data_IF_489597228870
#
_entry.id   IF_489597228870
#
_cell.length_a   1.000
_cell.length_b   1.000
_cell.length_c   1.000
_cell.angle_alpha   90.00
_cell.angle_beta   90.00
_cell.angle_gamma   90.00
#
_symmetry.space_group_name_H-M   'P 1'
#
loop_
_entity.id
_entity.type
_entity.pdbx_description
1 polymer ?
#
# COMPACT_ATOMS: atom_id res chain seq x y z
N UNK A 1 6.68 -22.78 38.16
CA UNK A 1 6.65 -20.69 37.45
C UNK A 1 8.00 -20.23 36.32
N UNK A 2 8.99 -20.49 36.91
CA UNK A 2 9.94 -19.76 36.34
C UNK A 2 10.23 -19.93 34.27
N UNK A 3 9.71 -21.29 33.67
CA UNK A 3 9.80 -21.76 32.61
C UNK A 3 8.66 -20.66 32.02
N UNK A 4 7.53 -20.79 32.30
CA UNK A 4 6.55 -20.28 31.21
C UNK A 4 6.87 -18.77 30.99
N UNK A 5 7.19 -17.90 32.63
CA UNK A 5 7.53 -16.74 32.21
C UNK A 5 8.51 -16.47 31.05
N UNK A 6 9.46 -17.00 31.19
CA UNK A 6 10.86 -17.05 29.99
C UNK A 6 10.33 -17.10 28.60
N UNK A 7 9.22 -18.16 28.34
CA UNK A 7 8.86 -18.44 27.40
C UNK A 7 7.81 -17.08 26.46
N UNK A 8 6.89 -16.22 27.81
CA UNK A 8 6.20 -15.06 27.52
C UNK A 8 6.80 -14.16 26.76
N UNK A 9 8.37 -14.20 27.44
CA UNK A 9 9.10 -12.92 26.89
C UNK A 9 9.77 -13.27 26.01
N UNK A 10 9.85 -14.63 25.63
CA UNK A 10 10.50 -14.70 24.48
C UNK A 10 9.49 -14.25 23.37
N UNK A 11 8.78 -14.99 22.98
CA UNK A 11 7.84 -14.38 22.22
C UNK A 11 7.27 -12.90 22.37
N UNK A 12 6.98 -12.46 23.15
CA UNK A 12 6.47 -10.76 23.26
C UNK A 12 8.11 -10.08 22.58
N UNK A 13 9.09 -10.48 23.07
CA UNK A 13 10.46 -9.66 22.00
C UNK A 13 10.14 -9.87 20.47
N UNK A 14 9.93 -11.45 20.48
CA UNK A 14 9.48 -11.62 18.66
C UNK A 14 8.51 -10.63 18.25
N UNK A 15 7.30 -10.77 18.72
CA UNK A 15 6.66 -9.97 17.87
C UNK A 15 7.02 -8.22 18.33
N UNK A 16 7.71 -7.58 18.96
CA UNK A 16 8.10 -6.48 18.71
C UNK A 16 9.08 -6.42 17.30
N UNK A 17 10.20 -7.35 17.83
CA UNK A 17 11.06 -7.46 16.83
C UNK A 17 10.34 -7.08 15.42
N UNK A 18 9.44 -7.87 14.99
CA UNK A 18 8.46 -8.13 13.80
C UNK A 18 7.87 -6.94 13.94
N UNK A 19 6.99 -6.49 14.46
CA UNK A 19 6.71 -5.25 14.49
C UNK A 19 6.91 -3.91 14.12
N UNK A 20 8.44 -3.59 14.63
CA UNK A 20 9.30 -2.47 14.07
C UNK A 20 10.13 -2.91 12.99
N UNK A 21 10.32 -4.04 12.29
CA UNK A 21 10.73 -4.27 11.30
C UNK A 21 10.09 -4.06 9.78
N UNK A 22 8.53 -4.48 9.97
CA UNK A 22 7.49 -3.73 9.23
C UNK A 22 7.49 -1.99 9.12
N UNK A 23 7.05 -1.73 10.19
CA UNK A 23 7.13 0.10 10.17
C UNK A 23 8.57 0.41 9.37
N UNK A 24 9.42 -0.02 9.35
CA UNK A 24 10.76 0.73 8.75
C UNK A 24 10.54 0.18 7.10
N UNK A 25 9.84 -0.98 7.19
CA UNK A 25 9.71 -1.01 5.67
C UNK A 25 8.95 -0.31 5.05
N UNK A 26 7.64 0.05 5.54
CA UNK A 26 6.58 1.14 5.05
C UNK A 26 6.94 2.38 4.61
N UNK A 27 8.12 2.72 5.72
CA UNK A 27 8.34 4.38 5.39
C UNK A 27 9.81 3.81 4.03
N UNK A 28 10.18 2.86 4.23
CA UNK A 28 11.21 2.83 3.04
C UNK A 28 10.32 3.08 1.82
N UNK A 29 9.53 2.13 1.47
CA UNK A 29 8.33 2.27 0.42
C UNK A 29 7.85 3.88 0.36
N UNK A 30 7.56 4.59 1.28
CA UNK A 30 7.11 5.50 1.35
C UNK A 30 7.83 6.65 0.73
N UNK A 31 9.13 6.92 1.51
CA UNK A 31 10.01 7.21 0.60
C UNK A 31 11.09 7.41 -0.75
N UNK A 32 10.92 5.92 -1.07
CA UNK A 32 11.03 5.56 -2.47
C UNK A 32 10.16 6.28 -3.48
N UNK A 33 8.31 6.09 -2.84
CA UNK A 33 7.60 6.89 -4.02
C UNK A 33 7.33 8.14 -4.29
N UNK A 34 7.78 8.87 -2.73
CA UNK A 34 8.09 10.07 -2.77
C UNK A 34 9.11 10.79 -3.43
N UNK A 35 10.57 9.90 -3.24
CA UNK A 35 11.62 9.94 -4.87
C UNK A 35 11.32 10.01 -5.92
N UNK A 36 10.63 9.18 -6.40
CA UNK A 36 9.76 9.07 -7.33
C UNK A 36 9.24 9.65 -8.26
N UNK A 37 8.03 10.73 -7.52
CA UNK A 37 7.25 11.95 -7.62
C UNK A 37 7.91 12.86 -8.08
N UNK A 38 8.97 12.89 -7.21
CA UNK A 38 9.74 13.75 -7.45
C UNK A 38 10.54 14.03 -9.06
N UNK A 39 11.12 12.85 -9.22
CA UNK A 39 11.72 12.61 -10.28
C UNK A 39 11.29 12.91 -11.79
N UNK A 40 9.43 12.26 -11.41
CA UNK A 40 8.72 12.70 -12.94
C UNK A 40 8.25 14.25 -12.80
N UNK A 41 8.40 15.08 -11.32
CA UNK A 41 8.06 16.06 -11.58
C UNK A 41 8.72 17.17 -12.02
N UNK A 42 10.30 16.44 -11.47
CA UNK A 42 11.26 17.31 -12.58
C UNK A 42 11.31 17.02 -13.89
N UNK A 43 11.44 15.74 -14.44
CA UNK A 43 11.31 15.64 -15.86
C UNK A 43 9.99 16.10 -16.51
N UNK A 44 9.22 16.59 -15.53
CA UNK A 44 8.51 17.13 -16.09
C UNK A 44 8.05 19.11 -17.06
N UNK A 45 9.16 19.66 -15.34
CA UNK A 45 9.81 20.79 -15.50
C UNK A 45 10.56 21.24 -16.51
N UNK A 46 11.58 20.18 -16.70
CA UNK A 46 12.80 20.06 -17.92
C UNK A 46 11.99 19.84 -19.05
N UNK A 47 11.11 19.56 -19.34
CA UNK A 47 10.12 19.20 -20.98
C UNK A 47 10.82 18.35 -20.85
N UNK A 48 11.57 16.91 -20.54
CA UNK A 48 11.80 15.70 -20.82
C UNK A 48 10.86 14.80 -20.81
N UNK A 49 9.33 15.35 -20.33
CA UNK A 49 8.16 14.41 -20.79
C UNK A 49 7.28 15.20 -20.73
N UNK A 50 6.12 14.79 -21.41
CA UNK A 50 5.25 15.10 -21.71
C UNK A 50 3.92 15.21 -20.61
N UNK A 51 3.01 16.28 -20.52
CA UNK A 51 2.11 15.94 -19.52
C UNK A 51 1.35 14.52 -19.49
N UNK A 52 0.97 13.74 -20.53
CA UNK A 52 0.21 12.97 -20.86
C UNK A 52 1.41 11.46 -20.44
N UNK A 53 2.69 11.61 -20.63
CA UNK A 53 3.49 10.41 -20.16
C UNK A 53 3.71 10.70 -18.79
N UNK A 54 3.96 11.99 -18.28
CA UNK A 54 4.08 12.25 -16.61
C UNK A 54 2.56 11.33 -15.92
N UNK A 55 1.39 12.08 -16.32
CA UNK A 55 0.53 11.15 -16.07
C UNK A 55 0.08 9.38 -15.71
N UNK A 56 0.53 8.84 -17.17
CA UNK A 56 0.92 7.53 -17.60
C UNK A 56 2.10 7.11 -16.20
N UNK A 57 2.98 7.21 -16.05
CA UNK A 57 3.85 6.94 -15.46
C UNK A 57 3.46 7.63 -13.68
N UNK A 58 3.55 8.72 -13.23
CA UNK A 58 2.14 8.40 -11.98
C UNK A 58 1.41 7.14 -11.95
N UNK A 59 0.38 7.33 -12.89
CA UNK A 59 -0.83 6.77 -12.08
C UNK A 59 -0.12 4.90 -12.22
N UNK A 60 1.14 4.06 -12.97
CA UNK A 60 1.52 3.10 -12.76
C UNK A 60 2.12 2.96 -11.52
N UNK A 61 2.85 4.55 -11.25
CA UNK A 61 3.20 4.04 -9.69
C UNK A 61 2.87 4.23 -8.81
N UNK A 62 1.68 5.03 -8.94
CA UNK A 62 0.51 5.15 -7.60
C UNK A 62 -0.20 3.70 -7.56
N UNK A 63 -0.41 2.87 -8.46
CA UNK A 63 -0.83 1.36 -8.28
C UNK A 63 0.02 0.32 -7.63
N UNK A 64 1.29 0.44 -8.38
CA UNK A 64 2.60 -0.51 -7.41
C UNK A 64 2.61 -0.14 -6.45
N UNK A 65 2.41 1.36 -5.46
CA UNK A 65 2.67 1.54 -4.22
C UNK A 65 2.15 1.15 -3.83
N UNK A 66 0.70 1.18 -4.26
CA UNK A 66 -1.27 0.69 -2.92
C UNK A 66 -0.87 -0.61 -3.06
N UNK A 67 -0.05 -1.68 -4.25
CA UNK A 67 -0.75 -2.59 -4.12
C UNK A 67 0.79 -3.15 -3.17
N UNK A 68 1.89 -2.79 -3.19
CA UNK A 68 3.00 -3.12 -2.45
C UNK A 68 3.12 -2.37 -0.57
N UNK A 69 2.15 -1.71 -0.96
CA UNK A 69 1.68 -0.70 0.43
C UNK A 69 0.53 -2.26 1.41
N UNK A 70 -0.53 -2.35 0.64
CA UNK A 70 -1.20 -3.18 1.44
C UNK A 70 -0.53 -4.94 1.46
N UNK A 71 0.22 -4.97 0.84
CA UNK A 71 1.49 -6.07 0.78
C UNK A 71 1.79 -6.44 2.24
N UNK A 72 2.53 -5.07 2.49
CA UNK A 72 3.60 -4.88 3.46
C UNK A 72 2.19 -5.01 4.79
N UNK A 73 1.34 -4.10 4.60
CA UNK A 73 0.25 -3.80 6.14
C UNK A 73 -0.26 -5.36 6.03
N UNK A 74 -0.37 -6.38 4.76
CA UNK A 74 -0.82 -7.73 5.76
C UNK A 74 0.19 -8.21 6.12
N UNK A 75 1.18 -8.34 5.91
CA UNK A 75 2.53 -9.23 6.43
C UNK A 75 2.50 -8.32 8.29
N UNK A 76 2.62 -7.10 8.46
CA UNK A 76 2.78 -6.66 9.40
C UNK A 76 1.83 -6.65 10.45
N UNK A 77 0.49 -6.65 9.65
CA UNK A 77 -0.79 -6.52 10.64
C UNK A 77 -2.00 -7.33 10.60
N UNK A 78 -1.00 -8.30 9.78
CA UNK A 78 -2.44 -9.87 9.38
C UNK A 78 -3.47 -9.31 8.52
N UNK A 79 -4.25 -10.28 8.28
CA UNK A 79 -5.69 -10.21 7.26
C UNK A 79 -6.52 -9.12 8.02
N UNK A 80 -6.24 -8.41 9.05
CA UNK A 80 -7.58 -8.06 9.50
C UNK A 80 -8.61 -7.29 8.76
N UNK A 81 -9.53 -7.88 8.24
CA UNK A 81 -10.56 -7.32 7.76
C UNK A 81 -10.18 -6.81 6.05
N UNK A 82 -11.05 -7.56 4.72
CA UNK A 82 -11.17 -6.81 3.08
C UNK A 82 -11.37 -5.59 3.62
N UNK A 83 -10.61 -4.39 3.24
CA UNK A 83 -10.53 -2.83 2.88
C UNK A 83 -11.80 -3.55 1.70
N UNK A 84 -13.44 -2.80 2.25
CA UNK A 84 -14.52 -2.57 1.43
C UNK A 84 -13.47 -1.57 0.34
N UNK A 85 -13.17 -2.22 -1.19
CA UNK A 85 -13.27 -1.21 -2.48
C UNK A 85 -14.52 -0.55 -2.28
N UNK A 86 -14.28 0.95 -2.38
CA UNK A 86 -15.66 1.25 -3.00
C UNK A 86 -16.24 0.92 -3.82
N UNK A 87 -17.46 0.35 -3.49
CA UNK A 87 -18.48 0.00 -4.42
C UNK A 87 -18.58 1.08 -5.67
N UNK A 88 -17.78 1.18 -6.72
CA UNK A 88 -18.38 1.70 -7.76
C UNK A 88 -19.54 1.34 -8.13
N UNK A 89 -20.42 2.64 -7.58
CA UNK A 89 -21.98 2.51 -7.36
C UNK A 89 -22.29 2.63 -9.36
N UNK A 90 -22.02 1.60 -9.48
CA UNK A 90 -22.75 1.12 -11.74
C UNK A 90 -24.19 1.42 -10.73
N UNK A 91 -24.30 2.87 -11.23
CA UNK A 91 -25.63 3.15 -12.01
C UNK A 91 -26.23 1.88 -13.30
N UNK A 92 -26.75 1.00 -12.89
CA UNK A 92 -27.63 0.47 -14.62
C UNK A 92 -29.05 0.92 -13.99
N UNK A 93 -29.06 1.63 -14.56
CA UNK A 93 -31.01 2.74 -15.13
C UNK A 93 -30.96 1.24 -16.14
N UNK A 94 -32.03 0.45 -16.25
CA UNK A 94 -33.45 0.31 -16.54
C UNK A 94 -33.20 -0.72 -18.05
N UNK A 95 -34.38 -1.24 -18.42
CA UNK A 95 -35.68 -1.65 -18.50
C UNK A 95 -36.12 -3.04 -18.04
N UNK A 96 -37.27 -3.56 -17.33
CA UNK A 96 -38.19 -4.14 -17.96
C UNK A 96 -38.72 -4.59 -19.21
N UNK A 97 -38.32 -5.93 -19.46
CA UNK A 97 -39.05 -6.56 -20.81
C UNK A 97 -39.65 -8.05 -20.54
N UNK A 98 -40.92 -7.77 -20.46
CA UNK A 98 -42.16 -9.37 -19.84
C UNK A 98 -41.47 -10.27 -21.39
N UNK A 99 -41.86 -11.36 -21.20
CA UNK A 99 -43.25 -12.52 -21.76
C UNK A 99 -43.05 -13.67 -20.97
#
# INVERSE_FOLDING_TARGET
MKLVSKWIVLVALALCVAGCAGKKELRRLENSYQEQLQEYAQQLQAGELTKAEHDSKVALLNSRYGNRRAQLERQIYGTGAPRQSPSVLGNSTRPTRTR
#
